data_IF_202843112860
#
_entry.id   IF_202843112860
#
_cell.length_a   1.000
_cell.length_b   1.000
_cell.length_c   1.000
_cell.angle_alpha   90.00
_cell.angle_beta   90.00
_cell.angle_gamma   90.00
#
_symmetry.space_group_name_H-M   'P 1'
#
loop_
_entity.id
_entity.type
_entity.pdbx_description
1 polymer ?
#
# COMPACT_ATOMS: atom_id res chain seq x y z
N UNK A 1 -11.74 2.35 4.70
CA UNK A 1 -12.52 2.65 3.92
C UNK A 1 -12.49 3.45 2.60
N UNK A 2 -13.47 3.24 1.64
CA UNK A 2 -13.17 3.86 0.32
C UNK A 2 -14.19 4.73 0.92
N UNK A 3 -13.86 6.17 0.46
CA UNK A 3 -15.05 7.17 0.27
C UNK A 3 -14.83 7.69 -1.35
N UNK A 4 -16.37 7.31 -2.02
CA UNK A 4 -16.34 8.07 -3.01
C UNK A 4 -17.55 9.25 -3.25
N UNK A 5 -17.34 10.48 -4.16
CA UNK A 5 -18.12 11.54 -4.08
C UNK A 5 -18.42 11.64 -5.15
N UNK A 6 -19.64 11.96 -5.83
CA UNK A 6 -20.08 12.17 -6.74
C UNK A 6 -20.75 13.96 -6.67
N UNK A 7 -20.96 14.00 -7.71
CA UNK A 7 -22.32 15.70 -8.02
C UNK A 7 -23.59 15.20 -7.73
N UNK A 8 -24.34 15.45 -7.36
CA UNK A 8 -26.03 15.12 -7.08
C UNK A 8 -26.60 16.29 -7.84
N UNK A 9 -27.82 16.54 -7.38
CA UNK A 9 -29.01 17.23 -7.98
C UNK A 9 -28.70 18.60 -7.15
N UNK A 10 -28.18 18.92 -6.05
CA UNK A 10 -28.54 20.09 -5.87
C UNK A 10 -27.38 19.99 -4.58
N UNK A 11 -26.39 18.88 -4.21
CA UNK A 11 -25.42 18.55 -3.58
C UNK A 11 -24.58 17.42 -3.63
N UNK A 12 -23.10 17.40 -2.83
CA UNK A 12 -22.42 16.62 -2.93
C UNK A 12 -22.56 15.24 -2.51
N UNK A 13 -23.04 14.36 -3.41
CA UNK A 13 -23.13 13.01 -3.20
C UNK A 13 -21.93 12.37 -1.56
N UNK A 14 -21.76 11.94 -0.81
CA UNK A 14 -20.64 10.98 -0.29
C UNK A 14 -21.39 9.36 0.13
N UNK A 15 -20.93 8.32 -0.66
CA UNK A 15 -20.63 6.57 0.09
C UNK A 15 -19.54 6.85 0.64
N UNK A 16 -19.94 5.68 1.57
CA UNK A 16 -18.30 4.75 2.16
C UNK A 16 -18.45 3.36 1.68
N UNK A 17 -17.99 3.05 1.72
CA UNK A 17 -17.51 1.02 1.52
C UNK A 17 -16.73 0.85 2.24
N UNK A 18 -16.47 -0.34 2.85
CA UNK A 18 -17.89 -0.86 3.30
C UNK A 18 -18.27 0.23 4.00
N UNK A 19 -19.99 -0.70 4.70
CA UNK A 19 -20.67 -0.23 5.37
C UNK A 19 -20.21 -0.36 6.39
N UNK A 20 -20.20 0.37 7.10
CA UNK A 20 -19.15 0.53 9.00
C UNK A 20 -20.45 1.62 9.63
N UNK A 21 -21.41 1.27 10.64
CA UNK A 21 -22.40 1.59 10.89
C UNK A 21 -21.95 2.29 12.22
N UNK A 22 -20.82 2.19 12.74
CA UNK A 22 -20.29 3.40 13.79
C UNK A 22 -19.18 4.52 13.00
N UNK A 23 -19.41 4.03 11.97
CA UNK A 23 -19.01 5.75 11.43
C UNK A 23 -19.86 6.56 10.84
N UNK A 24 -19.63 7.71 11.44
CA UNK A 24 -20.53 9.27 10.96
C UNK A 24 -19.69 9.69 9.70
N UNK A 25 -20.45 9.88 9.06
CA UNK A 25 -20.23 11.16 7.61
C UNK A 25 -20.92 12.31 8.11
N UNK A 26 -19.95 13.06 8.26
CA UNK A 26 -20.32 14.98 8.13
C UNK A 26 -19.87 15.17 6.84
N UNK A 27 -20.73 15.01 5.96
CA UNK A 27 -20.64 15.63 4.70
C UNK A 27 -20.68 17.09 4.75
N UNK A 28 -19.86 18.09 4.66
CA UNK A 28 -20.31 19.91 4.11
C UNK A 28 -19.50 20.43 2.83
N UNK A 29 -19.50 18.88 1.96
CA UNK A 29 -18.61 19.53 0.61
C UNK A 29 -19.73 20.71 0.06
N UNK A 30 -19.53 21.76 -0.64
CA UNK A 30 -20.55 22.59 -1.21
C UNK A 30 -20.00 22.01 -2.76
N UNK A 31 -21.05 22.31 -3.82
CA UNK A 31 -21.03 21.71 -5.44
C UNK A 31 -21.00 23.36 -5.88
N UNK A 32 -20.11 23.31 -6.58
CA UNK A 32 -19.90 24.50 -7.15
C UNK A 32 -19.82 24.29 -8.86
N UNK A 33 -19.91 24.90 -9.38
CA UNK A 33 -20.32 24.87 -11.26
C UNK A 33 -18.33 25.05 -11.26
N UNK A 34 -18.04 24.13 -12.34
CA UNK A 34 -16.71 24.48 -13.70
C UNK A 34 -16.55 23.10 -14.13
N UNK A 35 -15.26 22.75 -14.81
CA UNK A 35 -14.89 21.28 -14.84
C UNK A 35 -13.85 21.08 -13.68
N UNK A 36 -14.15 19.62 -13.90
CA UNK A 36 -13.46 19.05 -12.79
C UNK A 36 -11.66 18.95 -12.77
N UNK A 37 -11.25 20.21 -12.57
CA UNK A 37 -9.88 20.23 -12.36
C UNK A 37 -9.19 21.23 -11.19
N UNK A 38 -8.34 20.68 -10.44
CA UNK A 38 -7.57 20.42 -9.47
C UNK A 38 -8.73 20.89 -7.87
N UNK A 39 -9.64 19.56 -8.52
CA UNK A 39 -10.53 19.16 -7.02
C UNK A 39 -10.21 18.59 -6.10
N UNK A 40 -8.87 17.50 -5.82
CA UNK A 40 -8.14 17.32 -4.77
C UNK A 40 -7.81 18.39 -4.36
N UNK A 41 -7.52 19.75 -4.31
CA UNK A 41 -7.10 20.32 -3.46
C UNK A 41 -8.11 21.42 -3.09
N UNK A 42 -9.78 21.10 -3.80
CA UNK A 42 -10.96 21.89 -3.18
C UNK A 42 -11.23 20.83 -2.08
N UNK A 43 -11.21 19.62 -1.94
CA UNK A 43 -11.64 18.93 -0.88
C UNK A 43 -10.40 17.92 0.20
N UNK A 44 -11.05 18.46 1.13
CA UNK A 44 -10.43 18.39 2.49
C UNK A 44 -11.38 17.24 3.03
N UNK A 45 -10.69 16.15 3.76
CA UNK A 45 -11.42 15.03 4.51
C UNK A 45 -10.15 14.45 5.93
N UNK A 46 -11.17 14.78 6.67
CA UNK A 46 -10.50 14.74 7.73
C UNK A 46 -11.29 13.57 8.85
N UNK A 47 -10.55 12.57 9.63
CA UNK A 47 -11.09 11.82 10.13
C UNK A 47 -10.84 12.38 12.17
N UNK A 48 -12.41 12.44 12.52
CA UNK A 48 -11.83 12.90 14.02
C UNK A 48 -12.12 11.82 14.91
N UNK A 49 -11.93 12.34 16.17
CA UNK A 49 -12.24 11.75 17.21
C UNK A 49 -11.27 10.49 17.53
N UNK A 50 -11.05 10.01 19.05
CA UNK A 50 -10.44 8.98 19.56
C UNK A 50 -10.42 7.64 19.15
N UNK A 51 -11.56 7.42 19.04
CA UNK A 51 -12.21 6.19 17.87
C UNK A 51 -11.88 6.68 16.33
N UNK A 52 -11.61 7.45 15.98
CA UNK A 52 -11.62 7.45 14.66
C UNK A 52 -13.24 7.19 14.05
N UNK A 53 -14.24 8.04 14.69
CA UNK A 53 -15.54 7.46 14.16
C UNK A 53 -16.13 8.06 13.23
N UNK A 54 -15.58 9.68 12.83
CA UNK A 54 -16.36 10.59 12.76
C UNK A 54 -15.53 11.53 11.00
N UNK A 55 -15.88 11.11 10.24
CA UNK A 55 -15.32 11.29 8.78
C UNK A 55 -16.06 12.81 7.99
N UNK A 56 -14.96 13.48 8.09
CA UNK A 56 -15.67 14.79 7.75
C UNK A 56 -15.06 15.22 6.59
N UNK A 57 -16.08 15.77 5.94
CA UNK A 57 -15.39 16.18 4.54
C UNK A 57 -15.95 17.85 3.89
N UNK A 58 -15.06 18.39 3.47
CA UNK A 58 -15.31 19.74 3.61
C UNK A 58 -14.56 20.73 2.54
N UNK A 59 -14.87 21.51 2.06
CA UNK A 59 -14.76 22.75 0.79
C UNK A 59 -15.44 22.43 -0.11
N UNK A 60 -15.11 22.21 -1.65
CA UNK A 60 -15.52 22.25 -2.70
C UNK A 60 -15.45 21.21 -3.78
N UNK A 61 -16.56 21.11 -4.91
CA UNK A 61 -16.46 19.91 -5.21
C UNK A 61 -17.34 20.40 -6.57
N UNK A 62 -16.31 20.14 -7.98
CA UNK A 62 -17.12 20.79 -9.39
C UNK A 62 -18.21 19.84 -9.51
N UNK A 63 -19.49 20.42 -10.87
CA UNK A 63 -20.51 19.76 -10.93
C UNK A 63 -19.58 19.08 -12.19
N UNK A 64 -18.81 19.61 -12.70
CA UNK A 64 -18.33 18.86 -13.96
C UNK A 64 -16.83 17.43 -13.55
N UNK A 65 -17.40 16.92 -12.23
CA UNK A 65 -16.61 15.92 -11.62
C UNK A 65 -17.65 14.53 -11.65
N UNK A 66 -17.27 13.63 -12.47
CA UNK A 66 -18.14 12.44 -12.48
C UNK A 66 -17.65 12.00 -11.18
N UNK A 67 -17.03 10.95 -10.93
CA UNK A 67 -16.50 10.08 -9.67
C UNK A 67 -15.41 10.85 -9.29
N UNK A 68 -15.06 10.64 -7.79
CA UNK A 68 -13.63 10.76 -7.47
C UNK A 68 -13.69 9.86 -5.75
N UNK A 69 -12.98 9.20 -5.75
CA UNK A 69 -13.08 7.91 -4.97
C UNK A 69 -11.42 8.11 -3.94
N UNK A 70 -11.39 7.97 -3.13
CA UNK A 70 -10.18 7.66 -2.04
C UNK A 70 -10.61 6.89 -0.90
N UNK A 71 -9.30 6.47 -0.46
CA UNK A 71 -9.12 5.84 0.48
C UNK A 71 -8.73 6.13 1.64
N UNK A 72 -9.60 5.81 2.81
CA UNK A 72 -8.87 6.79 4.23
C UNK A 72 -9.13 5.77 5.51
N UNK A 73 -8.04 5.83 6.54
CA UNK A 73 -7.93 4.23 7.52
C UNK A 73 -8.75 5.58 8.43
N UNK A 74 -10.08 4.89 8.73
CA UNK A 74 -11.23 5.45 9.57
C UNK A 74 -11.26 3.97 10.81
N UNK A 75 -12.50 4.65 11.78
CA UNK A 75 -12.22 3.70 12.69
C UNK A 75 -10.75 3.27 13.28
N UNK A 76 -11.18 2.58 15.09
CA UNK A 76 -9.86 1.67 15.34
C UNK A 76 -9.87 0.43 14.79
N UNK A 77 -9.00 -0.91 14.70
CA UNK A 77 -9.00 -1.94 14.09
C UNK A 77 -9.97 -3.06 14.50
N UNK A 78 -10.80 -2.68 16.46
CA UNK A 78 -11.61 -3.18 16.88
C UNK A 78 -12.81 -2.97 16.26
N UNK A 79 -12.92 -1.63 16.54
CA UNK A 79 -14.34 -1.29 15.57
C UNK A 79 -14.68 -1.42 14.55
N UNK A 80 -13.46 -1.10 13.67
CA UNK A 80 -14.02 -1.69 12.21
C UNK A 80 -13.88 -3.42 12.15
N UNK A 81 -13.27 -4.07 12.93
CA UNK A 81 -13.98 -5.82 12.80
C UNK A 81 -14.74 -5.98 13.38
N UNK A 82 -15.71 -4.90 14.43
CA UNK A 82 -16.63 -5.21 14.80
C UNK A 82 -17.75 -5.25 13.77
N UNK A 83 -17.88 -3.80 13.42
CA UNK A 83 -18.59 -3.52 12.29
C UNK A 83 -18.83 -4.31 11.25
N UNK A 84 -17.95 -4.65 10.68
CA UNK A 84 -17.59 -6.21 9.82
C UNK A 84 -18.37 -6.99 9.59
N UNK A 85 -17.50 -7.40 11.02
CA UNK A 85 -18.54 -8.85 11.52
C UNK A 85 -19.95 -8.61 11.65
N UNK A 86 -20.56 -7.71 12.46
CA UNK A 86 -21.86 -7.72 12.89
C UNK A 86 -22.71 -7.59 11.23
N UNK A 87 -22.29 -6.59 9.87
CA UNK A 87 -22.77 -6.36 9.23
C UNK A 87 -23.04 -7.61 8.15
N UNK A 88 -22.03 -8.40 8.20
CA UNK A 88 -22.08 -9.66 7.45
C UNK A 88 -22.90 -10.60 8.04
N UNK A 89 -22.46 -11.02 9.53
CA UNK A 89 -22.97 -12.04 10.02
C UNK A 89 -24.63 -11.71 10.27
N UNK A 90 -25.45 -10.41 10.33
CA UNK A 90 -26.54 -10.30 9.99
C UNK A 90 -27.12 -9.98 8.62
N UNK A 91 -26.17 -10.55 7.76
CA UNK A 91 -26.47 -10.35 6.30
C UNK A 91 -26.81 -11.49 6.22
N UNK A 92 -26.49 -12.93 6.79
CA UNK A 92 -26.26 -14.33 6.84
C UNK A 92 -27.78 -15.04 8.14
N UNK A 93 -28.48 -13.49 8.84
CA UNK A 93 -29.13 -14.36 9.56
C UNK A 93 -28.79 -14.70 10.45
N UNK A 94 -27.59 -14.43 11.32
CA UNK A 94 -27.41 -14.14 12.58
C UNK A 94 -27.57 -13.36 13.58
N UNK A 95 -27.52 -12.96 14.52
CA UNK A 95 -27.30 -12.02 15.56
C UNK A 95 -26.40 -11.73 16.69
N UNK A 96 -25.55 -10.71 16.77
CA UNK A 96 -24.67 -10.47 17.41
C UNK A 96 -25.05 -9.15 18.38
N UNK A 97 -24.57 -9.74 19.87
CA UNK A 97 -25.10 -8.91 21.04
C UNK A 97 -23.82 -8.61 21.42
N UNK A 98 -22.47 -8.82 21.16
CA UNK A 98 -21.35 -8.63 21.86
C UNK A 98 -20.59 -7.82 21.31
N UNK A 99 -19.60 -7.80 21.94
CA UNK A 99 -18.33 -6.77 21.49
C UNK A 99 -17.13 -7.23 21.28
N UNK A 100 -16.27 -6.44 20.25
CA UNK A 100 -14.66 -6.98 19.48
C UNK A 100 -13.90 -6.58 20.78
N UNK A 101 -13.16 -7.01 21.65
CA UNK A 101 -11.98 -6.81 22.76
C UNK A 101 -10.65 -7.10 22.50
N UNK A 102 -9.65 -6.52 22.30
CA UNK A 102 -8.53 -6.87 22.23
C UNK A 102 -7.54 -7.97 23.47
N UNK A 103 -7.15 -8.99 22.91
CA UNK A 103 -7.16 -9.88 23.67
C UNK A 103 -5.72 -10.71 23.21
N UNK A 104 -4.96 -11.43 24.32
CA UNK A 104 -3.71 -12.46 23.91
C UNK A 104 -4.01 -13.44 23.97
N UNK A 105 -3.95 -14.92 23.11
CA UNK A 105 -4.29 -15.98 23.11
C UNK A 105 -3.20 -16.29 24.15
N UNK A 106 -3.38 -17.33 25.41
CA UNK A 106 -2.30 -18.15 25.82
C UNK A 106 -1.62 -19.08 25.20
N UNK A 107 0.07 -19.43 25.17
CA UNK A 107 0.76 -20.04 24.76
C UNK A 107 0.41 -21.02 24.32
N UNK A 108 -0.39 -21.75 25.06
CA UNK A 108 -0.66 -23.15 25.20
C UNK A 108 -2.40 -23.48 23.72
N UNK A 109 -3.06 -22.29 23.73
CA UNK A 109 -4.50 -21.62 23.15
C UNK A 109 -3.55 -21.68 21.58
N UNK A 110 -2.21 -21.42 21.24
CA UNK A 110 -1.66 -20.74 20.13
C UNK A 110 -0.87 -22.19 19.79
N UNK A 111 -0.12 -23.03 20.71
CA UNK A 111 0.39 -24.04 20.39
C UNK A 111 -0.84 -25.05 19.92
N UNK A 112 -2.29 -25.19 20.28
CA UNK A 112 -3.01 -25.98 20.09
C UNK A 112 -3.65 -25.26 18.32
N UNK A 113 -3.44 -24.37 18.68
CA UNK A 113 -4.18 -23.66 16.55
C UNK A 113 -3.00 -23.95 15.92
N UNK A 114 -1.47 -23.80 16.02
CA UNK A 114 -0.85 -23.87 15.53
C UNK A 114 -0.43 -25.66 14.82
N UNK A 115 -0.38 -26.11 15.92
CA UNK A 115 -0.60 -27.75 15.21
C UNK A 115 -2.01 -27.80 14.64
N UNK A 116 -3.18 -27.47 15.20
CA UNK A 116 -4.36 -27.89 14.32
C UNK A 116 -4.12 -27.42 12.52
N UNK A 117 -3.60 -26.49 12.07
CA UNK A 117 -2.86 -25.52 11.51
C UNK A 117 -1.96 -26.29 10.64
N UNK A 118 -1.00 -27.51 10.57
CA UNK A 118 -0.30 -28.12 10.52
C UNK A 118 -0.77 -29.69 10.00
N UNK A 119 -2.48 -29.76 10.31
CA UNK A 119 -2.73 -31.18 9.69
C UNK A 119 -3.13 -31.13 8.10
N UNK A 120 -3.11 -32.07 7.58
CA UNK A 120 -2.90 -32.37 6.39
C UNK A 120 -4.89 -32.12 6.09
N UNK A 121 -5.57 -31.68 4.97
CA UNK A 121 -6.80 -31.04 4.69
C UNK A 121 -8.08 -32.01 5.10
N UNK A 122 -8.08 -33.14 4.63
CA UNK A 122 -8.92 -34.22 5.30
C UNK A 122 -8.36 -34.72 6.77
N UNK A 123 -7.54 -34.39 7.34
CA UNK A 123 -7.29 -35.15 8.82
C UNK A 123 -8.07 -33.75 9.67
N UNK A 124 -8.08 -32.81 9.47
CA UNK A 124 -8.43 -31.17 9.46
C UNK A 124 -10.18 -31.13 10.33
N UNK A 125 -10.85 -31.79 9.03
CA UNK A 125 -12.06 -32.00 8.32
C UNK A 125 -12.61 -32.57 9.62
N UNK A 126 -12.11 -33.88 10.38
CA UNK A 126 -12.42 -34.89 11.10
C UNK A 126 -11.92 -34.65 12.41
N UNK A 127 -10.73 -33.19 12.64
CA UNK A 127 -10.77 -33.13 13.77
C UNK A 127 -11.67 -31.79 14.44
N UNK A 128 -12.09 -31.60 15.98
CA UNK A 128 -12.95 -30.65 16.36
C UNK A 128 -11.49 -29.29 16.65
N UNK A 129 -11.83 -28.26 15.50
CA UNK A 129 -11.27 -26.92 15.84
C UNK A 129 -10.92 -26.35 17.18
N UNK A 130 -10.17 -26.23 17.29
CA UNK A 130 -9.23 -25.77 18.78
C UNK A 130 -10.12 -24.42 18.75
N UNK A 131 -10.51 -24.14 20.47
CA UNK A 131 -11.46 -22.93 20.61
C UNK A 131 -10.81 -21.58 20.79
N UNK A 132 -9.77 -21.32 20.55
CA UNK A 132 -8.74 -20.39 19.81
C UNK A 132 -8.80 -19.89 18.43
N UNK A 133 -9.52 -20.62 17.18
CA UNK A 133 -9.83 -20.88 15.95
C UNK A 133 -11.28 -20.92 15.74
N UNK A 134 -11.54 -19.67 14.71
CA UNK A 134 -13.52 -19.96 14.41
C UNK A 134 -12.74 -19.98 12.44
N UNK A 135 -11.66 -19.54 11.97
CA UNK A 135 -11.67 -19.42 10.60
C UNK A 135 -10.11 -19.25 10.41
N UNK A 136 -10.24 -20.42 8.94
CA UNK A 136 -8.74 -20.45 8.39
C UNK A 136 -8.64 -18.92 7.13
N UNK A 137 -8.10 -18.33 7.15
CA UNK A 137 -8.30 -17.71 5.37
C UNK A 137 -6.87 -17.70 5.01
N UNK A 138 -6.46 -18.31 4.36
CA UNK A 138 -5.73 -18.84 3.44
C UNK A 138 -4.98 -17.55 2.44
N UNK A 139 -4.27 -16.98 2.69
CA UNK A 139 -3.18 -15.71 1.50
C UNK A 139 -3.10 -16.23 0.25
N UNK A 140 -3.44 -15.41 -0.66
CA UNK A 140 -2.73 -15.42 -2.06
C UNK A 140 -1.20 -16.13 -1.71
N UNK A 141 -0.82 -16.85 -2.59
CA UNK A 141 0.75 -16.58 -2.73
C UNK A 141 1.33 -15.36 -3.18
N UNK A 142 2.56 -15.74 -2.19
CA UNK A 142 3.52 -14.34 -2.37
C UNK A 142 3.94 -13.26 -3.30
N UNK A 143 4.26 -14.25 -4.24
CA UNK A 143 4.37 -13.33 -5.56
C UNK A 143 2.89 -12.35 -5.87
N UNK A 144 2.13 -13.05 -5.79
CA UNK A 144 0.60 -12.19 -6.17
C UNK A 144 0.35 -11.23 -4.91
N UNK A 145 0.81 -11.57 -4.00
CA UNK A 145 0.77 -10.17 -2.61
C UNK A 145 2.25 -9.34 -3.06
N UNK A 146 3.07 -9.29 -3.39
CA UNK A 146 4.13 -8.60 -3.73
C UNK A 146 3.78 -7.73 -5.07
N UNK A 147 3.76 -8.63 -6.27
CA UNK A 147 2.41 -8.16 -7.24
C UNK A 147 1.65 -6.85 -7.28
N UNK A 148 0.28 -7.06 -6.02
CA UNK A 148 -0.52 -6.44 -6.01
C UNK A 148 0.21 -4.94 -5.15
N UNK A 149 0.96 -5.50 -4.45
CA UNK A 149 1.32 -4.20 -3.09
C UNK A 149 2.37 -3.46 -4.42
N UNK A 150 2.97 -3.71 -5.26
CA UNK A 150 4.06 -3.16 -6.41
C UNK A 150 3.20 -2.16 -6.92
N UNK A 151 2.19 -2.48 -7.50
CA UNK A 151 1.03 -1.76 -8.58
C UNK A 151 0.70 -1.13 -8.09
N UNK A 152 -0.01 -1.44 -6.68
CA UNK A 152 -1.05 -0.54 -5.96
C UNK A 152 -0.01 0.58 -4.75
N UNK A 153 0.49 0.01 -4.44
CA UNK A 153 2.10 0.56 -3.69
C UNK A 153 1.43 0.59 -2.17
N UNK A 154 0.77 -0.33 -1.94
CA UNK A 154 -0.14 -0.66 -0.52
C UNK A 154 1.03 -0.31 0.30
N UNK A 155 0.73 0.44 1.34
CA UNK A 155 1.61 0.54 2.33
C UNK A 155 1.50 -0.37 3.70
N UNK A 156 -0.07 -0.88 4.05
CA UNK A 156 -0.77 -2.02 4.94
C UNK A 156 0.30 -3.45 4.33
N UNK A 157 0.15 -3.83 2.79
CA UNK A 157 0.80 -4.79 2.74
C UNK A 157 2.81 -4.98 2.64
N UNK A 158 2.68 -3.90 2.66
CA UNK A 158 4.74 -4.03 2.67
C UNK A 158 4.97 -3.89 4.15
N UNK A 159 3.96 -3.31 5.39
CA UNK A 159 3.91 -3.07 6.78
C UNK A 159 3.80 -5.04 6.84
N UNK A 160 3.15 -5.23 6.89
CA UNK A 160 3.13 -6.77 7.10
C UNK A 160 3.74 -7.60 6.82
N UNK A 161 4.39 -7.63 5.35
CA UNK A 161 5.88 -8.14 4.61
C UNK A 161 7.15 -7.79 5.96
N UNK A 162 7.02 -7.01 6.17
CA UNK A 162 8.64 -6.21 7.17
C UNK A 162 8.21 -7.06 8.53
N UNK A 163 6.85 -7.18 9.21
CA UNK A 163 6.33 -8.12 10.13
C UNK A 163 6.68 -9.41 10.16
N UNK A 164 6.41 -9.98 8.86
CA UNK A 164 6.37 -11.27 8.30
C UNK A 164 7.74 -11.54 8.41
N UNK A 165 8.65 -11.18 7.71
CA UNK A 165 10.32 -11.36 7.77
C UNK A 165 10.64 -11.31 9.32
N UNK A 166 10.49 -10.30 9.80
CA UNK A 166 10.64 -10.54 11.28
C UNK A 166 10.75 -11.92 12.26
N UNK A 167 9.40 -12.46 12.04
CA UNK A 167 8.56 -13.52 12.34
C UNK A 167 9.65 -14.66 11.81
N UNK A 168 9.47 -14.67 10.76
CA UNK A 168 9.95 -16.19 10.69
C UNK A 168 11.55 -15.89 10.62
N UNK A 169 12.63 -14.85 10.83
CA UNK A 169 14.07 -15.01 10.31
C UNK A 169 14.43 -14.80 11.93
N UNK A 170 13.39 -14.03 12.74
CA UNK A 170 14.12 -13.23 14.00
C UNK A 170 12.90 -13.55 15.52
N UNK A 171 11.64 -14.53 14.92
CA UNK A 171 11.01 -14.82 16.05
C UNK A 171 10.22 -14.02 16.55
N UNK A 172 10.31 -12.71 16.00
CA UNK A 172 9.24 -11.92 16.36
C UNK A 172 8.89 -10.92 15.36
N UNK A 173 7.33 -10.68 15.44
CA UNK A 173 6.94 -9.89 14.28
C UNK A 173 6.99 -8.50 14.49
N UNK A 174 7.76 -7.74 14.75
CA UNK A 174 8.07 -6.07 15.21
C UNK A 174 8.84 -5.43 14.09
N UNK A 175 8.89 -4.33 14.33
CA UNK A 175 9.56 -3.36 12.95
C UNK A 175 11.11 -3.57 12.92
N UNK A 176 11.61 -3.73 14.45
CA UNK A 176 12.91 -3.95 14.79
C UNK A 176 13.33 -5.20 13.95
N UNK A 177 12.66 -6.19 15.03
CA UNK A 177 12.82 -8.27 13.90
C UNK A 177 13.43 -7.92 12.26
N UNK A 178 12.03 -7.25 11.67
CA UNK A 178 11.98 -6.95 10.50
C UNK A 178 13.08 -6.01 9.65
N UNK A 179 13.11 -5.04 10.35
CA UNK A 179 14.95 -4.38 9.88
C UNK A 179 16.01 -4.99 10.11
N UNK A 180 15.96 -5.71 11.03
CA UNK A 180 17.29 -6.43 11.31
C UNK A 180 17.51 -7.77 10.57
N UNK A 181 16.52 -8.29 9.99
CA UNK A 181 16.63 -9.80 9.07
C UNK A 181 16.65 -9.32 8.04
N UNK A 182 16.24 -7.77 7.28
CA UNK A 182 16.34 -6.93 5.81
C UNK A 182 17.54 -6.91 5.81
N UNK A 183 17.99 -6.35 6.72
CA UNK A 183 19.42 -5.86 6.67
C UNK A 183 20.70 -7.40 6.64
N UNK A 184 19.90 -8.25 7.29
CA UNK A 184 21.32 -9.50 7.56
C UNK A 184 20.67 -10.10 6.03
N UNK A 185 19.61 -10.06 5.28
CA UNK A 185 19.24 -10.93 3.93
C UNK A 185 20.50 -9.78 3.25
N UNK A 186 19.99 -8.87 2.72
CA UNK A 186 20.89 -7.78 2.17
C UNK A 186 22.20 -8.04 1.58
N UNK A 187 23.26 -7.99 3.42
CA UNK A 187 24.33 -7.90 3.56
C UNK A 187 24.89 -9.12 3.54
N UNK A 188 24.16 -10.25 3.56
CA UNK A 188 24.85 -11.12 3.26
C UNK A 188 24.81 -11.73 1.55
N UNK A 189 23.74 -11.14 0.96
CA UNK A 189 24.16 -10.62 -0.60
C UNK A 189 24.93 -9.79 -0.91
N UNK A 190 25.55 -9.31 -0.12
CA UNK A 190 26.93 -7.92 -0.51
C UNK A 190 26.70 -6.89 -0.95
N UNK A 191 25.18 -6.55 -0.24
CA UNK A 191 24.74 -4.72 -0.65
C UNK A 191 24.71 -4.27 0.87
N UNK A 192 25.89 -3.28 1.18
CA UNK A 192 25.94 -2.57 2.21
C UNK A 192 24.58 -1.86 2.47
N UNK A 193 23.84 -2.15 3.69
CA UNK A 193 22.88 -1.06 4.26
C UNK A 193 22.99 -0.72 5.42
N UNK A 194 24.13 -0.23 6.03
CA UNK A 194 24.70 -0.40 7.35
C UNK A 194 24.70 0.99 8.14
N UNK A 195 24.62 2.15 6.83
CA UNK A 195 24.45 3.65 6.74
C UNK A 195 23.23 4.15 6.59
N UNK A 196 21.99 3.23 6.06
CA UNK A 196 20.71 3.57 5.99
C UNK A 196 19.92 3.65 6.69
N UNK A 197 19.47 4.45 6.89
CA UNK A 197 18.03 5.48 8.29
C UNK A 197 16.51 4.60 7.43
N UNK A 198 16.04 3.35 8.10
CA UNK A 198 14.59 2.89 7.52
C UNK A 198 14.00 2.69 8.88
N UNK A 199 13.01 3.48 9.37
CA UNK A 199 12.22 3.28 10.11
C UNK A 199 10.77 3.78 10.09
N UNK A 200 10.66 3.05 8.39
CA UNK A 200 9.39 3.34 8.08
C UNK A 200 8.69 2.38 6.86
N UNK A 201 8.40 1.06 7.10
CA UNK A 201 8.23 -0.13 6.01
C UNK A 201 7.45 0.55 4.90
N UNK A 202 7.20 1.54 5.02
CA UNK A 202 6.52 1.76 3.22
C UNK A 202 6.89 3.52 3.41
N UNK A 203 8.00 3.34 3.39
CA UNK A 203 9.02 4.79 3.29
C UNK A 203 8.10 6.12 3.54
N UNK A 204 7.33 6.22 4.22
CA UNK A 204 6.56 7.37 4.86
C UNK A 204 7.14 8.08 5.83
N UNK A 205 8.44 7.69 6.41
CA UNK A 205 9.07 8.54 7.62
C UNK A 205 9.61 9.60 6.89
N UNK A 206 9.96 10.71 7.54
CA UNK A 206 10.59 11.49 6.39
C UNK A 206 12.40 11.59 7.29
N UNK A 207 12.46 10.77 8.14
CA UNK A 207 13.86 10.34 9.02
C UNK A 207 14.42 9.14 8.16
N UNK A 208 14.16 8.51 7.38
CA UNK A 208 14.38 7.30 6.24
C UNK A 208 15.21 7.86 5.01
N UNK A 209 16.58 7.47 5.50
CA UNK A 209 17.84 7.92 4.69
C UNK A 209 18.11 7.21 3.79
N UNK A 210 18.53 6.70 2.38
CA UNK A 210 19.50 5.64 2.03
C UNK A 210 19.80 6.22 0.32
N UNK A 211 20.79 5.66 0.39
CA UNK A 211 21.52 6.37 -1.02
C UNK A 211 21.47 5.59 -2.02
N UNK A 212 21.33 6.55 -3.24
CA UNK A 212 21.05 5.85 -4.49
C UNK A 212 21.73 4.76 -5.38
N UNK A 213 23.36 5.27 -4.70
CA UNK A 213 24.12 3.67 -5.03
C UNK A 213 23.47 2.55 -3.95
N UNK A 214 22.57 2.37 -3.45
CA UNK A 214 22.48 1.57 -1.94
C UNK A 214 21.38 0.70 -2.70
N UNK A 215 20.16 1.34 -3.55
CA UNK A 215 18.97 1.34 -4.20
C UNK A 215 19.36 0.56 -5.65
N UNK A 216 20.35 1.45 -5.95
CA UNK A 216 20.54 0.75 -7.47
C UNK A 216 21.60 -0.75 -7.00
N UNK A 217 22.13 -0.97 -5.48
CA UNK A 217 22.86 -2.40 -5.30
C UNK A 217 20.89 -3.54 -5.55
N UNK A 218 20.59 -2.68 -4.80
CA UNK A 218 19.85 -3.72 -4.40
C UNK A 218 18.83 -4.02 -5.86
N UNK A 219 18.12 -3.49 -7.06
CA UNK A 219 17.88 -3.26 -8.40
C UNK A 219 19.33 -4.38 -8.81
N UNK A 220 19.82 -4.05 -8.57
CA UNK A 220 21.28 -5.15 -9.56
C UNK A 220 20.97 -6.67 -8.96
N UNK A 221 20.68 -6.49 -7.73
CA UNK A 221 20.73 -7.73 -6.67
C UNK A 221 19.34 -8.55 -7.85
N UNK A 222 18.65 -7.87 -7.30
CA UNK A 222 17.28 -8.74 -7.71
C UNK A 222 16.81 -8.78 -9.64
N UNK A 223 17.71 -8.16 -10.37
CA UNK A 223 18.16 -8.60 -11.51
C UNK A 223 18.73 -9.80 -11.61
N UNK A 224 19.93 -9.96 -11.17
CA UNK A 224 20.77 -11.06 -11.06
C UNK A 224 19.90 -12.71 -10.17
N UNK A 225 18.42 -12.47 -9.62
CA UNK A 225 18.01 -13.20 -8.84
C UNK A 225 17.21 -14.16 -9.75
N UNK A 226 17.19 -15.36 -9.62
CA UNK A 226 15.93 -16.34 -9.62
C UNK A 226 14.63 -15.84 -9.57
N UNK A 227 14.37 -14.90 -8.87
CA UNK A 227 13.12 -14.41 -8.75
C UNK A 227 13.11 -13.01 -9.32
N UNK A 228 14.16 -12.39 -10.55
CA UNK A 228 13.75 -11.13 -11.77
C UNK A 228 12.26 -11.22 -12.24
N UNK A 229 11.85 -12.37 -12.64
CA UNK A 229 10.25 -12.17 -13.11
C UNK A 229 9.38 -11.56 -12.91
N UNK A 230 9.36 -11.94 -11.19
CA UNK A 230 8.29 -11.43 -10.36
C UNK A 230 8.67 -10.27 -9.90
N UNK A 231 9.93 -10.07 -9.80
CA UNK A 231 10.31 -8.29 -9.45
C UNK A 231 9.96 -7.51 -10.47
N UNK A 232 10.40 -8.06 -11.90
CA UNK A 232 9.79 -6.61 -12.62
C UNK A 232 8.17 -6.92 -12.69
N UNK A 233 7.45 -8.31 -12.48
CA UNK A 233 6.23 -8.15 -12.91
C UNK A 233 5.29 -7.38 -11.86
N UNK A 234 6.04 -6.97 -10.26
CA UNK A 234 5.45 -6.25 -9.77
C UNK A 234 5.86 -5.02 -9.84
N UNK A 235 6.81 -4.42 -10.04
CA UNK A 235 7.16 -2.75 -10.84
C UNK A 235 5.77 -2.76 -11.98
N UNK A 236 5.26 -0.98 -11.35
CA UNK A 236 4.19 -0.29 -12.20
C UNK A 236 4.96 -0.21 -13.93
N UNK A 237 4.51 -0.38 -14.80
CA UNK A 237 4.77 -0.09 -16.02
C UNK A 237 4.62 1.08 -16.53
N UNK A 238 5.29 1.79 -17.37
CA UNK A 238 4.98 3.04 -17.53
C UNK A 238 4.68 3.27 -18.55
N UNK A 239 3.13 4.25 -18.50
CA UNK A 239 2.13 4.53 -19.61
C UNK A 239 1.62 3.07 -19.51
N UNK A 240 1.62 2.25 -18.67
CA UNK A 240 0.44 0.85 -18.84
C UNK A 240 -0.17 0.60 -17.23
N UNK A 241 0.00 0.37 -16.78
CA UNK A 241 -0.30 -0.22 -15.40
C UNK A 241 0.12 0.31 -14.35
N UNK A 242 -0.79 -0.02 -12.68
CA UNK A 242 -0.15 0.58 -11.79
C UNK A 242 -0.23 1.97 -11.57
N UNK A 243 1.00 2.36 -10.64
CA UNK A 243 0.47 4.22 -10.52
C UNK A 243 1.42 4.95 -11.32
N UNK A 244 1.90 3.85 -12.46
CA UNK A 244 2.38 4.77 -13.54
C UNK A 244 1.46 4.70 -14.78
N UNK A 245 -0.28 3.73 -14.55
CA UNK A 245 -0.63 3.94 -15.89
C UNK A 245 -1.12 5.08 -16.56
N UNK A 246 -1.07 6.38 -15.96
CA UNK A 246 -1.75 7.78 -16.48
C UNK A 246 -0.57 9.03 -16.68
N UNK A 247 0.82 7.81 -16.60
CA UNK A 247 2.36 8.64 -16.66
C UNK A 247 2.92 8.13 -17.74
N UNK A 248 3.82 8.82 -18.34
CA UNK A 248 4.35 8.44 -19.70
C UNK A 248 3.68 7.67 -20.74
N UNK A 249 2.23 7.88 -20.87
CA UNK A 249 2.11 7.37 -21.91
C UNK A 249 1.61 7.85 -23.67
N UNK A 250 2.08 9.00 -23.28
CA UNK A 250 2.56 9.63 -24.67
C UNK A 250 4.11 10.05 -25.20
N UNK A 251 4.67 9.42 -24.59
CA UNK A 251 6.17 9.40 -24.20
C UNK A 251 7.15 8.48 -25.18
N UNK A 252 7.73 8.08 -25.63
CA UNK A 252 9.05 6.68 -25.66
C UNK A 252 8.87 5.90 -24.72
N UNK A 253 8.96 6.46 -23.79
CA UNK A 253 9.24 5.16 -22.17
C UNK A 253 8.01 4.61 -21.89
N UNK A 254 7.03 4.76 -23.13
CA UNK A 254 5.57 3.66 -22.48
C UNK A 254 5.67 2.03 -23.06
N UNK A 255 6.03 1.24 -22.16
CA UNK A 255 6.24 0.14 -22.03
C UNK A 255 7.51 -0.37 -21.78
N UNK A 256 7.89 0.79 -21.73
CA UNK A 256 10.31 0.90 -21.98
C UNK A 256 10.71 0.87 -20.33
N UNK A 257 9.63 1.32 -19.27
CA UNK A 257 10.17 0.85 -17.66
C UNK A 257 9.53 0.72 -16.74
N UNK A 258 10.05 -0.33 -16.05
CA UNK A 258 9.43 -0.80 -15.07
C UNK A 258 10.01 0.08 -13.36
N UNK A 259 8.97 0.78 -12.74
CA UNK A 259 9.68 1.51 -11.76
C UNK A 259 8.53 2.13 -10.47
N UNK A 260 9.08 2.16 -9.77
CA UNK A 260 8.28 2.22 -8.40
C UNK A 260 8.67 3.92 -8.27
N UNK A 261 7.55 4.52 -7.74
CA UNK A 261 7.66 5.88 -7.40
C UNK A 261 7.22 5.97 -6.16
N UNK A 262 7.88 6.85 -5.68
CA UNK A 262 8.09 7.33 -4.12
C UNK A 262 7.82 9.06 -3.56
N UNK A 263 6.62 9.33 -2.93
CA UNK A 263 6.52 10.77 -3.05
C UNK A 263 5.80 10.92 -1.45
N UNK A 264 6.36 12.58 -1.23
CA UNK A 264 6.04 12.79 0.39
C UNK A 264 6.06 14.63 -0.17
N UNK A 265 5.26 15.42 0.65
CA UNK A 265 5.68 16.85 0.44
C UNK A 265 7.29 17.05 0.31
N UNK A 266 7.52 17.91 -0.64
CA UNK A 266 9.01 17.89 -1.27
C UNK A 266 9.99 16.86 -1.41
N UNK A 267 9.30 15.66 -2.01
CA UNK A 267 10.11 14.20 -2.22
C UNK A 267 9.38 14.18 -3.44
N UNK A 268 10.08 13.57 -4.52
CA UNK A 268 9.46 13.02 -5.60
C UNK A 268 10.67 11.76 -5.81
N UNK A 269 10.90 10.82 -5.86
CA UNK A 269 11.60 9.55 -6.00
C UNK A 269 10.71 8.79 -7.17
N UNK A 270 12.08 8.30 -7.82
CA UNK A 270 11.38 6.97 -8.83
C UNK A 270 12.92 6.00 -9.20
N UNK A 271 12.66 4.64 -8.83
CA UNK A 271 13.61 3.31 -9.19
C UNK A 271 13.28 1.97 -9.85
N UNK A 272 13.66 1.81 -10.98
CA UNK A 272 13.61 0.56 -11.09
C UNK A 272 14.58 0.05 -12.34
N UNK A 273 13.56 -0.40 -13.66
CA UNK A 273 14.83 -0.72 -14.89
C UNK A 273 14.15 0.09 -16.00
N UNK A 274 14.89 0.29 -16.65
CA UNK A 274 14.59 1.10 -18.01
C UNK A 274 15.05 0.44 -19.00
N UNK A 275 14.44 -0.13 -20.53
CA UNK A 275 14.68 -0.59 -21.49
C UNK A 275 15.16 0.73 -22.33
N UNK A 276 16.33 0.89 -23.30
CA UNK A 276 16.70 1.88 -23.63
C UNK A 276 16.29 1.45 -24.85
N UNK A 277 16.46 2.70 -26.15
CA UNK A 277 15.96 2.42 -27.87
C UNK A 277 17.03 1.51 -28.21
N UNK A 278 18.47 1.13 -27.85
CA UNK A 278 19.03 0.31 -28.15
C UNK A 278 18.93 -0.95 -27.57
N UNK A 279 18.02 -1.51 -26.72
CA UNK A 279 17.68 -2.54 -26.08
C UNK A 279 18.63 -2.79 -24.52
N UNK A 280 19.76 -1.95 -24.24
CA UNK A 280 20.09 -2.18 -22.99
C UNK A 280 19.03 -1.83 -21.76
N UNK A 281 19.13 -2.47 -20.95
CA UNK A 281 18.65 -2.36 -19.24
C UNK A 281 19.48 -1.75 -18.47
N UNK A 282 19.11 -0.97 -17.32
CA UNK A 282 19.55 0.23 -16.91
C UNK A 282 18.78 -0.15 -15.29
N UNK A 283 19.56 -0.59 -14.15
CA UNK A 283 18.85 -0.17 -13.28
C UNK A 283 19.50 1.49 -13.21
N UNK A 284 17.93 2.28 -12.37
CA UNK A 284 17.78 3.55 -12.65
C UNK A 284 17.22 3.91 -11.15
N UNK A 285 17.80 5.10 -10.48
CA UNK A 285 17.42 5.51 -9.50
C UNK A 285 17.41 7.13 -9.48
N UNK A 286 16.43 7.57 -9.20
CA UNK A 286 16.13 9.56 -9.29
C UNK A 286 15.55 9.98 -8.00
N UNK A 287 16.47 10.07 -7.16
CA UNK A 287 15.91 11.12 -5.84
C UNK A 287 15.97 12.50 -5.52
N UNK A 288 14.98 13.08 -5.70
CA UNK A 288 15.13 14.70 -5.28
C UNK A 288 14.17 14.71 -4.03
N UNK A 289 14.64 15.84 -3.64
CA UNK A 289 14.57 16.46 -2.47
C UNK A 289 14.61 18.00 -2.85
N UNK A 290 13.35 18.80 -2.89
CA UNK A 290 13.29 20.33 -3.20
C UNK A 290 12.12 20.69 -2.71
N UNK A 291 11.60 21.90 -2.53
CA UNK A 291 10.63 22.79 -2.00
C UNK A 291 9.75 21.93 -3.17
N UNK A 292 8.12 21.70 -3.02
CA UNK A 292 7.28 21.50 -4.51
C UNK A 292 7.54 20.24 -4.94
N UNK A 293 8.80 19.60 -4.96
CA UNK A 293 8.95 18.28 -5.66
C UNK A 293 7.91 17.56 -6.20
N UNK A 294 7.25 16.92 -5.39
CA UNK A 294 6.05 16.54 -5.70
C UNK A 294 5.15 17.20 -6.46
N UNK A 295 5.05 18.30 -7.03
CA UNK A 295 4.47 19.31 -7.75
C UNK A 295 4.94 19.53 -9.23
N UNK A 296 4.83 19.00 -9.88
CA UNK A 296 5.12 19.21 -11.70
C UNK A 296 6.85 19.18 -11.82
N UNK A 297 7.30 19.91 -11.11
CA UNK A 297 8.83 19.98 -11.35
C UNK A 297 9.68 18.33 -11.08
N UNK A 298 9.04 17.81 -10.01
CA UNK A 298 10.00 16.71 -9.92
C UNK A 298 9.40 15.05 -10.98
N UNK A 299 8.26 15.14 -11.13
CA UNK A 299 7.66 14.10 -12.52
C UNK A 299 8.45 14.70 -13.75
N UNK A 300 8.45 16.07 -14.13
CA UNK A 300 9.11 16.40 -15.44
C UNK A 300 10.36 16.47 -15.54
N UNK A 301 11.26 16.74 -14.52
CA UNK A 301 12.57 16.22 -14.38
C UNK A 301 13.25 14.49 -14.64
N UNK A 302 11.98 14.12 -13.96
CA UNK A 302 12.37 12.60 -13.92
C UNK A 302 11.98 12.12 -15.28
N UNK A 303 10.62 12.89 -15.93
CA UNK A 303 10.71 12.30 -17.26
C UNK A 303 11.69 12.61 -18.28
N UNK A 304 12.39 13.71 -18.24
CA UNK A 304 13.22 14.57 -18.81
C UNK A 304 14.73 13.63 -18.87
N UNK A 305 14.95 13.62 -17.99
CA UNK A 305 16.51 12.51 -17.33
C UNK A 305 16.13 11.07 -18.04
N UNK A 306 14.49 10.20 -17.83
CA UNK A 306 14.27 9.23 -18.40
C UNK A 306 14.41 8.87 -19.96
N UNK A 307 13.79 9.94 -20.42
CA UNK A 307 13.62 9.99 -21.77
C UNK A 307 14.78 10.22 -22.56
N UNK A 308 16.29 11.00 -21.85
CA UNK A 308 17.30 10.98 -22.27
C UNK A 308 18.44 9.75 -22.50
N UNK A 309 18.20 8.84 -20.76
CA UNK A 309 18.91 7.43 -20.84
C UNK A 309 18.04 6.64 -21.90
N UNK A 310 16.80 6.88 -22.30
CA UNK A 310 16.08 5.79 -23.58
C UNK A 310 16.60 6.34 -24.40
N UNK A 311 16.88 7.53 -24.90
CA UNK A 311 17.74 7.66 -25.87
C UNK A 311 19.23 7.25 -26.78
N UNK A 312 19.84 7.04 -25.36
CA UNK A 312 21.15 6.42 -25.46
C UNK A 312 21.22 4.70 -25.70
#
# INVERSE_FOLDING_TARGET
>A
ATVALRPGASAVEAQVSPLLPSLRVENRLKLVPGPCRGYQRGVAINVLGSARDTLRLEGTFPEGCQRYALTRSVLTPERYLEDRFRVLFEALGGQWEGAVTPGTLSAEARAEADSFDRLPPRAAEQTPAPAARLLRQPSPPLDEIVWRLGKNSNNVMTTQLLLTLGRVREGAGTEAAGWQALRAVYGAAGVDLSDAVLTHPAGLAREDRLRPAQLGAVLRLLWHSSRMPEFLHALPIAGVDGTLKSRFEDTPLAAQAHLKTGTLAGVSNVAGVLRTRQGRRLAVVLMLEAEEAERGLGPSLQEAVLQALWAD
#
